data_IF_913227273904
#
_entry.id   IF_913227273904
#
_cell.length_a   1.000
_cell.length_b   1.000
_cell.length_c   1.000
_cell.angle_alpha   90.00
_cell.angle_beta   90.00
_cell.angle_gamma   90.00
#
_symmetry.space_group_name_H-M   'P 1'
#
loop_
_entity.id
_entity.type
_entity.pdbx_description
1 polymer ?
#
# COMPACT_ATOMS: atom_id res chain seq x y z
N UNK A 1 9.24 4.22 -4.63
CA UNK A 1 9.01 3.01 -5.65
C UNK A 1 8.75 1.52 -5.48
N UNK A 2 9.46 0.96 -6.64
CA UNK A 2 9.34 -0.23 -6.16
C UNK A 2 10.01 -0.84 -4.45
N UNK A 3 11.34 -0.64 -3.82
CA UNK A 3 11.26 -0.77 -2.63
C UNK A 3 10.15 -0.87 -1.54
N UNK A 4 8.89 0.33 -1.80
CA UNK A 4 8.11 0.93 -1.21
C UNK A 4 6.78 -0.13 -0.73
N UNK A 5 6.77 -0.32 -1.86
CA UNK A 5 5.75 -1.82 -2.47
C UNK A 5 6.38 -3.00 -1.99
N UNK A 6 7.68 -3.61 -1.99
CA UNK A 6 8.24 -4.81 -1.38
C UNK A 6 8.48 -4.66 0.34
N UNK A 7 8.16 -3.22 1.11
CA UNK A 7 8.40 -3.25 2.49
C UNK A 7 7.03 -3.56 2.53
N UNK A 8 5.78 -2.86 2.03
CA UNK A 8 4.43 -3.19 2.22
C UNK A 8 4.02 -4.38 2.24
N UNK A 9 4.75 -5.65 1.29
CA UNK A 9 4.29 -7.10 1.93
C UNK A 9 4.99 -7.33 2.78
N UNK A 10 6.10 -6.78 3.09
CA UNK A 10 6.70 -7.49 4.59
C UNK A 10 6.12 -7.05 5.63
N UNK A 11 5.37 -5.71 5.58
CA UNK A 11 4.42 -5.49 6.83
C UNK A 11 3.57 -6.24 6.79
N UNK A 12 2.22 -6.84 5.55
CA UNK A 12 1.32 -7.53 6.06
C UNK A 12 1.63 -9.27 6.28
N UNK A 13 3.19 -9.75 6.09
CA UNK A 13 3.56 -10.74 6.44
C UNK A 13 3.73 -10.60 8.44
N UNK A 14 4.23 -9.67 8.90
CA UNK A 14 4.03 -9.34 9.85
C UNK A 14 3.03 -9.19 11.05
N UNK A 15 2.42 -8.19 10.19
CA UNK A 15 0.88 -8.04 10.98
C UNK A 15 0.00 -9.88 11.01
N UNK A 16 0.18 -10.25 10.02
CA UNK A 16 -0.68 -11.91 9.89
C UNK A 16 0.26 -12.56 11.21
N UNK A 17 0.95 -12.45 11.55
CA UNK A 17 1.84 -13.32 12.17
C UNK A 17 1.30 -13.06 13.82
N UNK A 18 1.04 -11.52 13.66
CA UNK A 18 0.58 -10.61 15.27
C UNK A 18 -1.11 -10.38 14.91
N UNK A 19 -1.72 -10.66 14.22
CA UNK A 19 -3.03 -10.70 14.12
C UNK A 19 -4.00 -11.87 15.77
N UNK A 20 -3.61 -11.69 16.28
CA UNK A 20 -4.54 -12.06 17.79
C UNK A 20 -5.60 -12.18 17.37
N UNK A 21 -6.69 -13.29 17.39
CA UNK A 21 -8.22 -12.93 16.94
C UNK A 21 -8.76 -12.15 16.25
N UNK A 22 -7.79 -10.98 15.08
CA UNK A 22 -8.29 -10.08 14.00
C UNK A 22 -7.78 -10.85 12.48
N UNK A 23 -8.69 -11.81 12.62
CA UNK A 23 -8.29 -12.47 10.98
C UNK A 23 -8.65 -11.91 9.42
N UNK A 24 -9.96 -11.10 9.98
CA UNK A 24 -10.45 -10.19 8.69
C UNK A 24 -9.19 -9.52 8.69
N UNK A 25 -8.64 -8.14 9.41
CA UNK A 25 -7.32 -7.59 9.44
C UNK A 25 -6.23 -8.20 8.49
N UNK A 26 -6.36 -9.42 9.42
CA UNK A 26 -4.72 -9.95 8.45
C UNK A 26 -4.88 -10.63 7.38
N UNK A 27 -6.45 -10.99 6.76
CA UNK A 27 -6.75 -10.78 5.63
C UNK A 27 -6.96 -10.32 4.53
N UNK A 28 -7.07 -8.75 5.24
CA UNK A 28 -6.92 -7.66 4.10
C UNK A 28 -5.62 -7.12 3.92
N UNK A 29 -4.54 -7.37 5.34
CA UNK A 29 -3.17 -6.91 5.12
C UNK A 29 -2.90 -7.61 4.20
N UNK A 30 -2.87 -8.94 4.01
CA UNK A 30 -2.60 -10.21 2.92
C UNK A 30 -2.95 -9.68 1.37
N UNK A 31 -4.31 -9.18 1.38
CA UNK A 31 -4.68 -8.77 0.00
C UNK A 31 -4.04 -7.35 -0.33
N UNK A 32 -3.61 -6.87 0.58
CA UNK A 32 -2.92 -5.32 0.08
C UNK A 32 -1.41 -5.63 -0.31
N UNK A 33 -0.85 -6.83 0.54
CA UNK A 33 0.33 -7.20 0.15
C UNK A 33 0.21 -7.92 -0.94
N UNK A 34 -0.14 -8.31 -1.62
CA UNK A 34 -0.72 -8.67 -3.10
C UNK A 34 -0.64 -7.25 -3.85
N UNK A 35 -1.54 -6.81 -3.74
CA UNK A 35 -1.74 -5.99 -5.07
C UNK A 35 -0.47 -4.65 -4.35
N UNK A 36 -0.03 -4.71 -3.93
CA UNK A 36 1.34 -4.06 -3.68
C UNK A 36 2.51 -4.48 -4.24
N UNK A 37 2.47 -5.92 -4.55
CA UNK A 37 3.60 -6.78 -5.52
C UNK A 37 3.23 -6.53 -7.05
N UNK A 38 1.66 -6.83 -7.01
CA UNK A 38 1.36 -6.63 -8.82
C UNK A 38 1.67 -5.22 -8.87
N UNK A 39 1.59 -4.31 -8.15
CA UNK A 39 1.75 -3.13 -8.64
C UNK A 39 3.78 -2.72 -8.75
N UNK A 40 4.37 -2.85 -7.79
CA UNK A 40 5.81 -2.98 -8.15
C UNK A 40 6.00 -4.23 -9.70
N UNK A 41 5.44 -5.08 -9.98
CA UNK A 41 5.53 -6.00 -10.87
C UNK A 41 5.61 -5.07 -12.51
N UNK A 42 4.23 -4.46 -12.12
CA UNK A 42 3.64 -3.61 -13.24
C UNK A 42 5.16 -2.29 -13.71
N UNK A 43 5.44 -1.79 -12.84
CA UNK A 43 5.76 -0.74 -12.74
C UNK A 43 7.23 -1.14 -12.92
N UNK A 44 7.78 -2.28 -12.65
CA UNK A 44 9.32 -2.98 -13.46
C UNK A 44 8.74 -3.10 -14.96
N UNK A 45 8.02 -4.21 -15.36
CA UNK A 45 7.83 -4.38 -16.36
C UNK A 45 7.57 -3.22 -17.71
N UNK A 46 7.01 -2.36 -17.08
CA UNK A 46 6.83 -0.60 -17.60
C UNK A 46 8.45 -0.51 -17.78
N UNK A 47 9.42 -0.52 -16.79
CA UNK A 47 10.79 0.06 -16.82
C UNK A 47 11.67 -0.99 -18.04
N UNK A 48 11.61 -2.14 -18.30
CA UNK A 48 11.80 -2.97 -19.10
C UNK A 48 11.53 -2.58 -20.39
N UNK A 49 10.41 -2.67 -20.64
CA UNK A 49 9.45 -2.39 -21.84
C UNK A 49 10.34 -1.24 -22.59
N UNK A 50 10.54 -0.01 -21.51
CA UNK A 50 10.87 1.29 -22.53
C UNK A 50 12.43 1.04 -22.73
N UNK A 51 13.10 -0.13 -22.06
CA UNK A 51 14.57 -0.76 -22.41
C UNK A 51 15.44 -0.01 -21.37
N UNK A 52 14.60 0.34 -20.06
CA UNK A 52 15.50 0.32 -18.80
C UNK A 52 15.88 -0.67 -17.76
N UNK A 53 16.29 -0.78 -17.46
CA UNK A 53 16.39 -1.59 -15.87
C UNK A 53 15.98 -1.56 -14.76
N UNK A 54 14.72 -2.47 -14.14
CA UNK A 54 14.62 -2.32 -13.31
C UNK A 54 15.24 -3.10 -12.02
N UNK A 55 15.89 -2.54 -10.64
CA UNK A 55 16.77 -2.68 -9.77
C UNK A 55 16.15 -2.57 -8.72
N UNK A 56 15.82 -3.72 -7.89
CA UNK A 56 15.52 -3.85 -6.33
C UNK A 56 16.76 -3.26 -5.47
N UNK A 57 16.67 -1.92 -5.01
CA UNK A 57 17.52 -1.77 -3.82
C UNK A 57 17.47 -2.41 -2.60
N UNK A 58 18.15 -2.03 -1.63
CA UNK A 58 17.90 -2.52 -0.32
C UNK A 58 16.65 -2.04 0.43
N UNK A 59 15.66 -2.88 1.33
CA UNK A 59 14.09 -2.80 2.12
C UNK A 59 14.94 -2.40 3.09
N UNK A 60 13.87 -1.50 3.62
CA UNK A 60 14.20 -1.00 4.93
C UNK A 60 13.62 -1.99 5.81
N UNK A 61 14.17 -2.17 7.20
CA UNK A 61 13.65 -3.27 8.19
C UNK A 61 11.72 -2.74 8.52
N UNK A 62 11.11 -4.01 8.09
CA UNK A 62 9.29 -3.38 8.92
C UNK A 62 9.35 -4.03 10.67
N UNK A 63 8.47 -2.80 11.04
CA UNK A 63 8.06 -3.11 12.53
C UNK A 63 8.12 -4.72 12.73
N UNK A 64 8.72 -5.28 13.46
CA UNK A 64 8.10 -6.35 13.84
C UNK A 64 7.39 -6.31 15.05
N UNK A 65 6.61 -5.46 15.74
CA UNK A 65 5.45 -5.63 16.53
C UNK A 65 4.85 -4.12 16.64
N UNK A 66 3.16 -4.37 17.09
CA UNK A 66 2.63 -3.64 16.84
C UNK A 66 1.82 -3.37 18.00
N UNK A 67 1.41 -2.14 18.40
CA UNK A 67 0.61 -2.09 19.53
C UNK A 67 -0.86 -2.18 19.32
N UNK A 68 -1.59 -2.03 18.38
CA UNK A 68 -2.96 -2.70 18.02
C UNK A 68 -3.17 -2.17 16.47
N UNK A 69 -4.75 -2.64 16.33
CA UNK A 69 -4.78 -1.98 14.71
C UNK A 69 -4.82 -1.20 14.66
N UNK A 70 -5.34 -0.20 15.15
CA UNK A 70 -5.40 1.40 15.05
C UNK A 70 -3.69 1.84 14.31
N UNK A 71 -2.36 1.20 15.09
CA UNK A 71 -0.97 1.94 14.57
C UNK A 71 -0.85 0.83 13.35
N UNK A 72 -1.36 -0.21 13.27
CA UNK A 72 -0.99 -0.85 12.18
C UNK A 72 -1.70 -0.05 10.99
N UNK A 73 -3.14 0.32 11.07
CA UNK A 73 -3.77 1.10 9.52
C UNK A 73 -2.86 2.36 9.84
N UNK A 74 -2.91 3.08 10.87
CA UNK A 74 -1.88 4.52 10.52
C UNK A 74 -0.66 4.23 9.86
N UNK A 75 0.33 3.33 10.39
CA UNK A 75 1.28 3.15 9.13
C UNK A 75 0.72 2.93 7.59
N UNK A 76 -0.26 1.51 7.31
CA UNK A 76 -0.47 1.54 6.45
C UNK A 76 -0.62 3.13 5.67
N UNK A 77 -1.09 3.72 6.26
CA UNK A 77 -1.95 5.20 5.88
C UNK A 77 -0.93 6.04 5.14
N UNK A 78 0.18 6.13 6.43
CA UNK A 78 1.65 6.86 6.13
C UNK A 78 2.53 6.53 4.78
N UNK A 79 2.21 5.30 5.02
CA UNK A 79 3.24 4.30 4.03
C UNK A 79 2.29 4.83 1.83
N UNK A 80 0.76 4.69 2.20
CA UNK A 80 -0.17 4.77 1.24
C UNK A 80 0.32 6.50 0.53
N UNK A 81 0.23 7.48 1.63
CA UNK A 81 1.00 8.46 1.24
C UNK A 81 2.21 9.05 0.25
N UNK A 82 3.20 7.99 1.47
CA UNK A 82 4.87 8.42 0.72
C UNK A 82 4.43 7.75 -0.67
N UNK A 83 3.80 6.91 -0.80
CA UNK A 83 3.82 6.39 -2.29
C UNK A 83 3.08 6.99 -2.86
N UNK A 84 1.95 7.77 -2.77
CA UNK A 84 1.58 8.95 -3.85
C UNK A 84 2.39 9.94 -3.76
N UNK A 85 3.30 10.39 -2.85
CA UNK A 85 4.55 11.10 -3.02
C UNK A 85 5.25 11.38 -4.40
N UNK A 86 6.03 9.49 -4.17
CA UNK A 86 7.14 9.55 -5.00
C UNK A 86 6.28 9.27 -6.58
N UNK A 87 5.14 8.56 -6.76
CA UNK A 87 4.43 8.98 -8.20
C UNK A 87 3.93 10.14 -8.62
N UNK A 88 3.96 11.15 -7.68
CA UNK A 88 3.89 12.25 -8.29
C UNK A 88 5.21 13.04 -8.66
N UNK A 89 5.80 12.55 -8.15
CA UNK A 89 7.36 12.77 -8.44
C UNK A 89 8.20 11.99 -9.53
N UNK A 90 7.39 11.21 -9.74
CA UNK A 90 8.02 10.20 -11.30
C UNK A 90 6.95 10.73 -12.53
N UNK A 91 6.02 11.60 -12.08
CA UNK A 91 4.86 12.33 -13.31
C UNK A 91 5.99 13.33 -13.31
N UNK A 92 6.15 14.49 -12.48
CA UNK A 92 6.96 15.24 -12.65
C UNK A 92 8.31 15.13 -13.77
N UNK A 93 8.68 14.17 -13.13
CA UNK A 93 9.99 13.72 -13.67
C UNK A 93 9.61 13.21 -15.60
N UNK A 94 8.54 12.71 -15.55
CA UNK A 94 8.46 12.31 -17.25
C UNK A 94 7.32 13.16 -17.53
N UNK A 95 7.01 14.67 -17.11
CA UNK A 95 6.69 15.93 -17.60
C UNK A 95 7.49 16.33 -17.78
N UNK A 96 9.16 16.57 -17.24
CA UNK A 96 10.03 17.67 -17.31
C UNK A 96 10.93 17.20 -18.63
N UNK A 97 10.99 16.01 -18.80
CA UNK A 97 11.79 15.04 -20.04
C UNK A 97 10.34 14.83 -21.32
N UNK A 98 9.56 15.55 -21.13
CA UNK A 98 8.29 15.48 -22.08
C UNK A 98 7.72 14.26 -22.87
N UNK A 99 7.98 12.95 -21.51
CA UNK A 99 7.80 11.57 -21.95
C UNK A 99 6.04 11.45 -21.56
N UNK A 100 5.25 11.99 -22.86
CA UNK A 100 3.85 11.44 -22.61
C UNK A 100 3.34 9.97 -22.30
N UNK A 101 3.96 9.23 -23.14
CA UNK A 101 3.96 7.62 -22.57
C UNK A 101 3.82 7.59 -21.09
N UNK A 102 5.28 7.57 -20.42
CA UNK A 102 5.24 7.73 -19.30
C UNK A 102 4.52 8.76 -18.09
N UNK A 103 4.15 9.60 -18.77
CA UNK A 103 2.43 10.38 -17.97
C UNK A 103 1.95 9.67 -17.93
N UNK A 104 1.02 9.11 -19.23
CA UNK A 104 -0.40 8.33 -19.27
C UNK A 104 -0.29 6.99 -19.01
N UNK A 105 0.96 6.35 -18.59
CA UNK A 105 1.08 5.42 -17.62
C UNK A 105 0.90 5.74 -16.19
N UNK A 106 1.88 6.76 -15.49
CA UNK A 106 1.10 6.93 -13.97
C UNK A 106 0.35 7.40 -13.90
N UNK A 107 -0.41 8.53 -14.46
CA UNK A 107 -1.76 9.16 -14.09
C UNK A 107 -2.43 7.84 -13.88
N UNK A 108 -2.84 6.66 -14.13
CA UNK A 108 -3.06 5.03 -13.92
C UNK A 108 -2.91 5.08 -12.12
N UNK A 109 -1.72 5.23 -11.84
CA UNK A 109 -1.63 5.17 -10.56
C UNK A 109 -1.88 6.04 -9.87
N UNK A 110 -1.63 7.79 -9.88
CA UNK A 110 -2.17 9.02 -9.36
C UNK A 110 -3.86 8.41 -8.95
N UNK A 111 -4.34 7.97 -10.05
CA UNK A 111 -6.11 7.75 -9.82
C UNK A 111 -6.59 6.42 -8.80
N UNK A 112 -5.46 5.42 -9.09
CA UNK A 112 -5.55 4.29 -8.06
C UNK A 112 -5.34 4.63 -6.46
N UNK A 113 -3.63 6.08 -6.04
CA UNK A 113 -3.51 6.40 -4.56
C UNK A 113 -4.02 7.21 -4.01
N UNK A 114 -5.69 7.42 -5.18
CA UNK A 114 -6.62 7.96 -3.87
C UNK A 114 -7.40 7.33 -3.84
N UNK A 115 -7.83 6.22 -4.24
CA UNK A 115 -8.83 5.36 -4.30
C UNK A 115 -7.88 4.45 -3.07
N UNK A 116 -6.74 4.13 -2.94
CA UNK A 116 -6.09 3.29 -2.00
C UNK A 116 -6.16 4.16 -0.34
N UNK A 117 -5.45 5.99 -0.53
CA UNK A 117 -5.56 6.79 0.51
C UNK A 117 -6.76 6.75 1.09
N UNK A 118 -7.86 7.16 0.82
CA UNK A 118 -9.20 6.95 0.62
C UNK A 118 -10.14 5.70 1.64
N UNK A 119 -9.89 4.71 0.89
CA UNK A 119 -10.30 3.33 1.75
C UNK A 119 -9.25 3.05 3.12
N UNK A 120 -7.87 3.72 3.49
CA UNK A 120 -7.61 3.35 4.38
C UNK A 120 -7.68 4.50 5.52
N UNK A 121 -8.46 5.94 4.85
CA UNK A 121 -8.29 6.67 5.52
C UNK A 121 -10.10 6.42 6.44
N UNK A 122 -11.21 5.87 5.53
CA UNK A 122 -12.09 5.38 5.79
C UNK A 122 -12.56 4.16 6.72
N UNK A 123 -11.04 3.13 6.69
CA UNK A 123 -10.95 2.39 7.79
C UNK A 123 -10.38 2.94 9.56
N UNK A 124 -9.47 3.84 9.28
CA UNK A 124 -9.01 4.51 10.49
C UNK A 124 -9.94 5.31 11.22
N UNK A 125 -11.07 6.11 10.32
CA UNK A 125 -11.90 6.60 10.69
C UNK A 125 -13.23 5.53 11.70
N UNK A 126 -13.40 4.68 10.87
CA UNK A 126 -14.18 3.84 11.67
C UNK A 126 -13.76 2.75 12.91
N UNK A 127 -12.39 2.80 12.99
CA UNK A 127 -11.37 2.74 14.28
C UNK A 127 -11.54 3.60 15.49
N UNK A 128 -11.65 4.80 14.90
CA UNK A 128 -11.35 6.03 16.08
C UNK A 128 -12.48 5.80 16.38
N UNK A 129 -13.90 6.37 15.88
CA UNK A 129 -15.45 6.41 16.26
C UNK A 129 -15.85 5.16 17.02
N UNK A 130 -15.47 3.88 17.22
CA UNK A 130 -16.05 2.74 17.28
C UNK A 130 -15.55 2.74 18.83
N UNK A 131 -14.82 2.23 19.10
CA UNK A 131 -13.91 1.18 19.67
C UNK A 131 -14.14 0.24 19.52
N UNK A 132 -14.15 -0.60 21.17
CA UNK A 132 -13.87 -2.68 20.56
C UNK A 132 -15.13 -2.75 19.58
N UNK A 133 -16.45 -2.61 19.96
CA UNK A 133 -17.34 -3.07 19.17
C UNK A 133 -17.27 -3.24 17.65
N UNK A 134 -16.56 -1.99 17.54
CA UNK A 134 -16.27 -1.44 15.75
C UNK A 134 -15.48 -2.12 15.20
N UNK A 135 -14.59 -2.31 16.04
CA UNK A 135 -13.45 -3.15 15.75
C UNK A 135 -13.63 -4.84 15.35
N UNK A 136 -14.67 -5.16 16.04
CA UNK A 136 -15.44 -7.07 15.63
C UNK A 136 -15.75 -6.56 14.44
N UNK A 137 -16.64 -5.81 14.17
CA UNK A 137 -17.81 -5.25 13.33
C UNK A 137 -16.58 -5.25 11.65
N UNK A 138 -15.66 -4.25 12.23
CA UNK A 138 -14.78 -3.90 11.13
C UNK A 138 -13.70 -5.29 10.32
N UNK A 139 -13.16 -6.02 11.49
CA UNK A 139 -12.48 -7.36 10.97
C UNK A 139 -13.95 -8.17 10.70
N UNK A 140 -15.00 -8.48 10.60
CA UNK A 140 -15.76 -9.43 9.86
C UNK A 140 -16.34 -8.62 8.34
N UNK A 141 -15.98 -7.10 8.51
CA UNK A 141 -15.92 -6.64 7.35
C UNK A 141 -15.00 -6.28 6.07
N UNK A 142 -13.99 -6.74 6.79
CA UNK A 142 -12.21 -6.79 6.19
C UNK A 142 -12.06 -7.98 5.62
N UNK A 143 -12.51 -9.05 6.61
CA UNK A 143 -12.69 -10.27 5.79
C UNK A 143 -13.10 -10.65 4.69
N UNK A 144 -14.33 -9.97 4.68
CA UNK A 144 -14.92 -10.28 3.18
C UNK A 144 -14.00 -9.81 1.82
N UNK A 145 -13.14 -9.12 1.71
CA UNK A 145 -11.93 -8.60 0.78
C UNK A 145 -11.28 -9.63 -0.12
N UNK A 146 -12.00 -9.57 -1.52
CA UNK A 146 -11.34 -10.55 -2.51
C UNK A 146 -10.19 -10.22 -2.88
#
# INVERSE_FOLDING_TARGET
GIRDLVRSRGLGDVYKRQAKGYEGFASWMKAQAHEESDHADVLAQYVMKRGGQAKVGAVDAVPQEWASPLDVFEHVYKHECHVSELIDKLVDVASAEKDKASQDFLWGFVREQVEEEATVQGILDKIKLGGDVALYHLDIQLGARK
#
